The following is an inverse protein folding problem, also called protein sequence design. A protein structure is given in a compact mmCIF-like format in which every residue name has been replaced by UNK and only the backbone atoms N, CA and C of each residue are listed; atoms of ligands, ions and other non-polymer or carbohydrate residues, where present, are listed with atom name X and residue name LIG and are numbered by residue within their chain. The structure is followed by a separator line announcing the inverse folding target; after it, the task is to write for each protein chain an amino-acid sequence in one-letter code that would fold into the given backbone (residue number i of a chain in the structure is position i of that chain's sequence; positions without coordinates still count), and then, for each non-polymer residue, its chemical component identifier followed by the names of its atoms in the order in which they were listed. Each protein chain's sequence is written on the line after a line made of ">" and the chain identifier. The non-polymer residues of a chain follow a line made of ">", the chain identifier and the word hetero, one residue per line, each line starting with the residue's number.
data_IF_895117027471
#
_entry.id   IF_895117027471
#
_cell.length_a   1.000
_cell.length_b   1.000
_cell.length_c   1.000
_cell.angle_alpha   90.00
_cell.angle_beta   90.00
_cell.angle_gamma   90.00
#
_symmetry.space_group_name_H-M   'P 1'
#
loop_
_entity.id
_entity.type
_entity.pdbx_description
1 polymer ?
#
# COMPACT_ATOMS: atom_id res chain seq x y z
N UNK A 1 13.15 10.22 -4.74
CA UNK A 1 11.74 10.17 -5.76
C UNK A 1 11.56 8.78 -6.27
N UNK A 2 12.62 8.27 -6.48
CA UNK A 2 12.54 6.90 -6.85
C UNK A 2 11.77 6.31 -5.73
N UNK A 3 12.44 5.95 -4.83
CA UNK A 3 11.71 5.25 -3.38
C UNK A 3 10.36 5.59 -3.74
N UNK A 4 9.77 7.02 -3.57
CA UNK A 4 8.02 7.38 -3.39
C UNK A 4 7.61 6.96 -4.42
N UNK A 5 8.37 6.77 -5.85
CA UNK A 5 7.29 5.97 -6.34
C UNK A 5 7.54 4.63 -6.46
N UNK A 6 8.53 3.97 -6.00
CA UNK A 6 7.84 2.40 -5.70
C UNK A 6 7.00 2.44 -4.53
N UNK A 7 6.98 3.07 -4.16
CA UNK A 7 6.19 2.53 -2.47
C UNK A 7 4.69 3.15 -3.17
N UNK A 8 4.62 4.10 -4.21
CA UNK A 8 3.29 4.12 -4.68
C UNK A 8 2.69 3.30 -5.74
N UNK A 9 3.34 2.65 -6.19
CA UNK A 9 3.17 1.69 -7.41
C UNK A 9 3.17 0.10 -6.50
N UNK A 10 3.64 -0.10 -5.48
CA UNK A 10 3.18 -0.97 -4.22
C UNK A 10 1.90 -0.72 -4.03
N UNK A 11 1.73 0.68 -3.09
CA UNK A 11 0.76 0.53 -2.56
C UNK A 11 -1.22 0.54 -3.50
N UNK A 12 -0.41 1.26 -5.08
CA UNK A 12 -1.80 0.65 -5.91
C UNK A 12 -1.47 -1.03 -6.19
N UNK A 13 -1.25 -1.82 -6.21
CA UNK A 13 -1.19 -3.37 -6.91
C UNK A 13 -1.65 -3.75 -5.02
N UNK A 14 -1.45 -3.32 -4.02
CA UNK A 14 -2.02 -4.02 -2.87
C UNK A 14 -3.09 -3.20 -2.49
N UNK A 15 -3.67 -2.08 -2.79
CA UNK A 15 -4.76 -1.86 -2.52
C UNK A 15 -6.29 -2.63 -3.71
N UNK A 16 -5.30 -2.93 -4.98
CA UNK A 16 -6.03 -3.85 -6.27
C UNK A 16 -6.39 -5.35 -5.06
N UNK A 17 -5.44 -5.91 -5.00
CA UNK A 17 -5.73 -6.98 -4.73
C UNK A 17 -6.52 -7.35 -3.18
N UNK A 18 -6.36 -6.12 -2.42
CA UNK A 18 -7.58 -6.14 -1.32
C UNK A 18 -8.79 -6.10 -1.19
N UNK A 19 -9.08 -5.10 -2.63
CA UNK A 19 -10.39 -5.12 -3.03
C UNK A 19 -11.02 -6.09 -3.85
N UNK A 20 -9.87 -7.02 -4.51
CA UNK A 20 -10.04 -8.55 -4.97
C UNK A 20 -10.40 -9.58 -4.22
N UNK A 21 -10.22 -9.54 -2.58
CA UNK A 21 -10.15 -10.48 -1.78
C UNK A 21 -11.37 -9.96 -1.00
N UNK A 22 -11.75 -8.75 -0.45
CA UNK A 22 -12.56 -8.39 0.21
C UNK A 22 -13.84 -9.15 0.35
N UNK A 23 -14.37 -9.81 -0.54
CA UNK A 23 -15.39 -10.85 -0.45
C UNK A 23 -15.51 -11.83 -0.73
N UNK A 24 -14.21 -12.47 -0.91
CA UNK A 24 -13.26 -13.97 -1.54
C UNK A 24 -12.90 -14.67 0.35
N UNK A 25 -12.12 -14.24 0.71
CA UNK A 25 -11.03 -14.25 1.52
C UNK A 25 -10.79 -13.31 2.30
N UNK A 26 -11.43 -13.35 3.80
CA UNK A 26 -10.84 -12.36 4.84
C UNK A 26 -9.43 -12.32 5.13
N UNK A 27 -8.26 -13.54 5.08
CA UNK A 27 -7.43 -13.54 5.57
C UNK A 27 -6.38 -12.68 4.39
N UNK A 28 -6.72 -13.14 3.44
CA UNK A 28 -5.87 -12.34 1.70
C UNK A 28 -6.43 -10.92 2.09
N UNK A 29 -7.61 -10.84 2.30
CA UNK A 29 -8.23 -9.16 2.16
C UNK A 29 -7.19 -8.18 3.23
N UNK A 30 -6.75 -8.70 4.40
CA UNK A 30 -6.35 -8.41 5.58
C UNK A 30 -4.51 -8.27 5.44
N UNK A 31 -3.88 -9.53 4.79
CA UNK A 31 -2.58 -9.58 3.97
C UNK A 31 -2.34 -8.16 3.69
N UNK A 32 -3.19 -8.21 2.00
CA UNK A 32 -2.42 -7.10 1.41
C UNK A 32 -3.12 -5.56 1.84
N UNK A 33 -4.43 -5.61 2.48
CA UNK A 33 -4.63 -4.24 3.11
C UNK A 33 -3.55 -3.91 3.91
N UNK A 34 -2.88 -4.66 4.87
CA UNK A 34 -1.73 -4.61 5.65
C UNK A 34 -0.44 -3.57 4.87
N UNK A 35 -0.45 -4.67 3.60
CA UNK A 35 0.58 -4.24 3.01
C UNK A 35 0.38 -2.65 2.44
N UNK A 36 -0.62 -2.79 2.03
CA UNK A 36 -0.89 -1.74 0.96
C UNK A 36 -0.96 -0.21 2.31
N UNK A 37 -1.37 -0.53 3.49
CA UNK A 37 -1.55 0.80 4.69
C UNK A 37 0.26 0.34 5.20
N UNK A 38 1.37 0.01 5.38
CA UNK A 38 2.50 0.37 5.17
C UNK A 38 2.99 1.03 4.20
N UNK A 39 2.36 0.71 2.78
CA UNK A 39 3.36 1.97 1.50
C UNK A 39 2.91 2.69 1.96
N UNK A 40 1.78 3.40 2.22
CA UNK A 40 1.01 4.59 2.86
C UNK A 40 1.66 5.56 3.72
N UNK A 41 2.10 4.87 4.49
CA UNK A 41 3.09 5.29 5.76
C UNK A 41 4.58 5.84 5.23
N UNK A 42 5.17 4.92 4.55
CA UNK A 42 6.31 5.05 3.81
C UNK A 42 6.42 6.40 2.91
N UNK A 43 5.33 6.48 1.94
CA UNK A 43 4.54 7.78 1.45
C UNK A 43 4.37 9.25 2.57
N UNK A 44 4.09 8.76 3.15
CA UNK A 44 4.01 10.22 3.70
C UNK A 44 5.14 10.60 4.71
N UNK A 45 5.69 9.71 4.97
CA UNK A 45 6.93 9.76 6.07
C UNK A 45 8.14 10.65 4.82
N UNK A 46 8.18 10.16 3.56
CA UNK A 46 9.01 10.79 2.04
C UNK A 46 8.74 11.82 1.98
N UNK A 47 7.16 11.92 1.96
CA UNK A 47 7.12 13.32 1.49
C UNK A 47 7.49 14.58 2.92
N UNK A 48 6.96 13.92 4.13
CA UNK A 48 7.48 14.56 5.46
C UNK A 48 8.73 15.35 5.17
N UNK A 49 9.78 14.30 4.69
CA UNK A 49 11.47 14.59 4.02
C UNK A 49 11.65 15.55 3.21
N UNK A 50 11.07 15.96 1.96
CA UNK A 50 10.66 16.98 1.53
C UNK A 50 10.49 18.31 1.88
N UNK A 51 9.75 18.54 2.67
CA UNK A 51 9.45 20.10 3.22
C UNK A 51 10.20 20.59 3.84
#
# INVERSE_FOLDING_TARGET
>A
MENLNFHSRQAEIFEQLARQYQNLDGELYNYFYCLYQYHQQQIDYLESQSL
#
